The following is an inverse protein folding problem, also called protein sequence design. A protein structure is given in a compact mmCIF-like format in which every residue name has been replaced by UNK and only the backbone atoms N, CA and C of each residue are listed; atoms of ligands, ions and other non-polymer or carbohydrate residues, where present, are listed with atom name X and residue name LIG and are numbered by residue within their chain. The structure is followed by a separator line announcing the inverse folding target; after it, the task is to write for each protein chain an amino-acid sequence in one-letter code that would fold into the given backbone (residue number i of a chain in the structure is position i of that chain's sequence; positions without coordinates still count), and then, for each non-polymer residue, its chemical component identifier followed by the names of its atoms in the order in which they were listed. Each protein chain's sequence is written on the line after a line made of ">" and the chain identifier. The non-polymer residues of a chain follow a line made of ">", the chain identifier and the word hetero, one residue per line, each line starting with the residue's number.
data_IF_873086230754
#
_entry.id   IF_873086230754
#
_cell.length_a   1.000
_cell.length_b   1.000
_cell.length_c   1.000
_cell.angle_alpha   90.00
_cell.angle_beta   90.00
_cell.angle_gamma   90.00
#
_symmetry.space_group_name_H-M   'P 1'
#
loop_
_entity.id
_entity.type
_entity.pdbx_description
1 polymer ?
#
# COMPACT_ATOMS: atom_id res chain seq x y z
N UNK A 1 -17.61 -15.87 36.03
CA UNK A 1 -18.85 -15.38 36.64
C UNK A 1 -18.62 -14.53 38.20
N UNK A 2 -19.65 -13.88 38.34
CA UNK A 2 -19.61 -13.04 39.88
C UNK A 2 -18.53 -11.71 40.35
N UNK A 3 -18.99 -10.57 40.04
CA UNK A 3 -18.46 -9.55 41.12
C UNK A 3 -19.62 -8.61 40.70
N UNK A 4 -21.04 -8.92 41.20
CA UNK A 4 -22.05 -8.30 40.62
C UNK A 4 -22.77 -7.83 42.29
N UNK A 5 -22.18 -8.21 43.65
CA UNK A 5 -22.44 -9.01 44.76
C UNK A 5 -22.00 -7.69 45.80
N UNK A 6 -21.55 -6.26 45.89
CA UNK A 6 -21.16 -5.70 46.65
C UNK A 6 -21.69 -4.05 46.56
N UNK A 7 -22.98 -3.78 45.73
CA UNK A 7 -23.54 -2.65 45.88
C UNK A 7 -24.85 -2.17 46.41
N UNK A 8 -25.66 -3.65 47.28
CA UNK A 8 -26.53 -3.68 47.64
C UNK A 8 -26.12 -3.42 49.50
N UNK A 9 -25.24 -3.68 50.23
CA UNK A 9 -25.73 -2.75 51.51
C UNK A 9 -25.53 -1.67 51.50
N UNK A 10 -24.65 -0.36 51.04
CA UNK A 10 -24.65 0.88 51.45
C UNK A 10 -26.24 1.63 51.23
N UNK A 11 -27.17 1.53 50.30
CA UNK A 11 -28.64 1.62 50.24
C UNK A 11 -29.43 1.59 51.22
N UNK A 12 -29.27 0.32 51.52
CA UNK A 12 -30.32 0.34 53.11
C UNK A 12 -29.84 1.26 54.33
N UNK A 13 -28.49 1.62 54.55
CA UNK A 13 -28.60 2.39 55.56
C UNK A 13 -28.54 3.78 55.47
N UNK A 14 -28.49 4.49 53.93
CA UNK A 14 -28.76 5.85 53.71
C UNK A 14 -30.51 6.14 53.84
N UNK A 15 -31.18 5.14 53.31
CA UNK A 15 -32.64 4.96 53.27
C UNK A 15 -32.93 5.05 54.92
N UNK A 16 -32.04 4.57 55.79
CA UNK A 16 -32.59 4.30 56.92
C UNK A 16 -32.43 5.88 57.81
N UNK A 17 -31.38 6.02 57.94
CA UNK A 17 -30.89 7.47 58.41
C UNK A 17 -31.79 8.93 57.71
N UNK A 18 -32.18 8.95 56.52
CA UNK A 18 -33.30 9.48 56.19
C UNK A 18 -34.67 9.50 56.72
N UNK A 19 -35.25 8.41 56.86
CA UNK A 19 -36.31 7.91 57.42
C UNK A 19 -36.28 8.39 59.19
N UNK A 20 -35.02 8.14 59.60
CA UNK A 20 -35.22 8.65 61.17
C UNK A 20 -34.99 10.07 61.41
N UNK A 21 -34.48 10.70 60.46
CA UNK A 21 -34.19 12.47 60.20
C UNK A 21 -35.52 12.90 59.96
N UNK A 22 -36.28 12.45 58.68
CA UNK A 22 -37.40 12.51 58.35
C UNK A 22 -38.52 12.69 59.66
N UNK A 23 -38.71 11.88 60.49
CA UNK A 23 -39.42 11.47 61.58
C UNK A 23 -39.31 12.41 62.54
N UNK A 24 -38.02 12.95 63.20
CA UNK A 24 -38.14 14.12 63.99
C UNK A 24 -37.82 15.28 63.42
N UNK A 25 -38.05 15.88 62.51
CA UNK A 25 -37.98 17.10 61.48
C UNK A 25 -39.59 17.25 61.54
N UNK A 26 -40.31 16.31 61.36
CA UNK A 26 -41.84 16.34 61.05
C UNK A 26 -42.66 16.83 62.24
N UNK A 27 -42.20 15.73 63.88
CA UNK A 27 -42.31 16.22 65.47
C UNK A 27 -42.31 17.27 65.66
N UNK A 28 -40.69 17.79 65.07
CA UNK A 28 -40.37 19.29 65.94
C UNK A 28 -41.17 20.49 65.36
N UNK A 29 -41.47 20.02 63.57
CA UNK A 29 -42.43 21.33 63.28
C UNK A 29 -43.92 21.47 63.61
N UNK A 30 -44.35 20.24 64.21
CA UNK A 30 -45.60 19.93 65.06
C UNK A 30 -45.69 21.12 66.13
N UNK A 31 -44.78 20.53 66.69
CA UNK A 31 -44.73 21.49 68.00
C UNK A 31 -44.69 23.02 67.77
N UNK A 32 -43.75 23.55 66.76
CA UNK A 32 -43.43 25.05 67.01
C UNK A 32 -44.89 25.16 66.14
N UNK A 33 -45.48 24.53 65.52
CA UNK A 33 -46.65 25.00 64.62
C UNK A 33 -47.58 25.59 65.56
N UNK A 34 -48.02 24.21 66.81
CA UNK A 34 -49.10 24.30 67.46
C UNK A 34 -48.68 25.68 68.38
N UNK A 35 -47.30 25.98 69.07
CA UNK A 35 -47.12 27.27 69.46
C UNK A 35 -47.43 28.45 69.15
N UNK A 36 -46.84 28.48 67.84
CA UNK A 36 -47.21 29.44 66.89
C UNK A 36 -48.59 29.63 66.62
N UNK A 37 -49.22 29.32 66.78
CA UNK A 37 -50.90 29.55 66.54
C UNK A 37 -51.62 29.94 67.52
N UNK A 38 -50.88 29.95 68.93
CA UNK A 38 -51.63 30.36 70.29
C UNK A 38 -50.84 31.71 70.66
N UNK A 39 -50.39 32.44 69.97
CA UNK A 39 -49.43 33.71 70.27
C UNK A 39 -49.92 34.97 69.54
N UNK A 40 -50.08 35.94 70.52
CA UNK A 40 -51.11 37.22 69.82
C UNK A 40 -50.44 37.89 68.99
N UNK A 41 -51.48 38.92 67.65
CA UNK A 41 -51.10 39.69 66.84
C UNK A 41 -50.03 40.65 66.76
N UNK A 42 -48.82 40.30 67.20
CA UNK A 42 -48.12 41.77 67.41
C UNK A 42 -47.22 42.07 66.21
N UNK A 43 -47.17 43.61 65.82
CA UNK A 43 -46.86 43.75 64.32
C UNK A 43 -45.28 43.60 64.08
N UNK A 44 -44.27 43.29 65.55
CA UNK A 44 -43.12 42.98 65.71
C UNK A 44 -42.72 41.85 64.54
N UNK A 45 -43.95 40.71 64.69
CA UNK A 45 -44.01 39.54 64.04
C UNK A 45 -43.63 39.12 62.77
N UNK A 46 -44.17 40.32 62.23
CA UNK A 46 -44.90 39.91 60.88
C UNK A 46 -43.33 39.67 59.85
N UNK A 47 -42.12 41.18 59.98
CA UNK A 47 -40.78 40.32 59.57
C UNK A 47 -40.21 39.18 60.00
N UNK A 48 -40.53 38.68 61.12
CA UNK A 48 -39.88 37.38 61.18
C UNK A 48 -40.68 36.17 60.31
N UNK A 49 -42.24 36.46 60.79
CA UNK A 49 -42.64 35.75 59.54
C UNK A 49 -42.78 35.42 58.27
N UNK A 50 -41.95 36.37 57.61
CA UNK A 50 -41.52 36.64 56.44
C UNK A 50 -40.50 35.57 56.14
N UNK A 51 -39.18 35.56 57.22
CA UNK A 51 -37.94 34.99 57.03
C UNK A 51 -38.39 33.36 57.44
N UNK A 52 -38.75 33.28 58.61
CA UNK A 52 -39.77 31.71 58.39
C UNK A 52 -40.58 31.10 57.42
N UNK A 53 -40.50 31.70 56.88
CA UNK A 53 -41.20 30.95 55.00
C UNK A 53 -43.05 30.83 56.14
N UNK A 54 -43.80 31.51 56.20
CA UNK A 54 -44.97 30.89 56.63
C UNK A 54 -46.07 31.81 56.54
N UNK A 55 -46.09 31.77 54.80
CA UNK A 55 -47.47 32.42 54.54
C UNK A 55 -48.67 31.93 54.82
N UNK A 56 -49.52 33.23 54.87
CA UNK A 56 -50.89 33.53 54.92
C UNK A 56 -51.79 34.63 54.28
N UNK A 57 -52.63 33.76 53.32
CA UNK A 57 -53.37 35.08 52.69
C UNK A 57 -53.56 36.39 52.56
N UNK A 58 -53.03 37.20 52.40
CA UNK A 58 -53.04 38.86 52.69
C UNK A 58 -51.71 39.16 53.18
N UNK A 59 -50.28 38.89 52.64
CA UNK A 59 -49.60 39.57 53.16
C UNK A 59 -48.66 39.98 51.87
N UNK A 60 -48.93 40.54 51.13
CA UNK A 60 -48.60 41.03 49.50
C UNK A 60 -47.26 41.84 49.66
N UNK A 61 -46.81 41.85 50.37
CA UNK A 61 -45.50 42.55 50.58
C UNK A 61 -44.14 41.64 50.90
N UNK A 62 -44.75 40.77 51.66
CA UNK A 62 -43.94 39.22 52.23
C UNK A 62 -43.46 38.74 50.52
N UNK A 63 -44.99 38.64 50.13
CA UNK A 63 -44.69 37.64 48.52
C UNK A 63 -44.07 38.46 47.65
N UNK A 64 -44.02 39.97 47.74
CA UNK A 64 -43.41 40.27 46.66
C UNK A 64 -42.03 40.90 46.56
N UNK A 65 -41.78 40.44 48.30
CA UNK A 65 -40.13 40.84 48.62
C UNK A 65 -39.61 39.16 48.58
N UNK A 66 -40.25 38.19 48.19
CA UNK A 66 -39.46 36.93 48.29
C UNK A 66 -39.52 36.76 46.60
N UNK A 67 -40.47 37.24 46.22
CA UNK A 67 -40.82 36.92 44.71
C UNK A 67 -39.48 38.14 43.58
N UNK A 68 -39.08 39.31 44.31
CA UNK A 68 -38.56 39.82 43.66
C UNK A 68 -36.85 39.35 44.04
N UNK A 69 -36.50 38.79 45.47
CA UNK A 69 -35.11 37.91 45.33
C UNK A 69 -35.10 36.66 44.51
N UNK A 70 -36.52 36.09 44.39
CA UNK A 70 -36.30 34.82 43.55
C UNK A 70 -36.01 34.77 42.33
N UNK A 71 -37.15 36.28 41.42
CA UNK A 71 -36.55 36.73 40.33
C UNK A 71 -34.99 37.17 39.93
N UNK A 72 -34.59 37.98 40.94
CA UNK A 72 -33.25 38.51 40.92
C UNK A 72 -31.93 37.06 41.25
N UNK A 73 -32.43 36.15 41.83
CA UNK A 73 -31.47 34.73 41.80
C UNK A 73 -31.97 34.07 40.53
N UNK A 74 -32.77 34.10 39.97
CA UNK A 74 -33.30 33.67 38.68
C UNK A 74 -32.65 34.12 37.36
N UNK A 75 -32.57 35.66 37.63
CA UNK A 75 -32.34 36.60 36.22
C UNK A 75 -30.84 36.09 36.45
N UNK A 76 -29.99 36.29 37.46
CA UNK A 76 -28.70 36.26 37.79
C UNK A 76 -28.08 35.15 37.33
N UNK A 77 -28.48 33.68 37.68
CA UNK A 77 -28.72 32.31 36.95
C UNK A 77 -28.94 32.54 35.35
N UNK A 78 -29.53 33.12 34.68
CA UNK A 78 -29.72 33.00 33.49
C UNK A 78 -28.51 33.67 32.95
N UNK A 79 -28.27 34.80 33.11
CA UNK A 79 -27.37 35.27 33.09
C UNK A 79 -25.84 34.87 32.81
N UNK A 80 -25.83 33.83 34.10
CA UNK A 80 -24.43 33.00 33.90
C UNK A 80 -24.87 32.22 33.29
N UNK A 81 -25.86 31.37 32.76
CA UNK A 81 -25.69 29.93 31.80
C UNK A 81 -25.41 31.01 30.53
N UNK A 82 -26.47 32.20 29.91
CA UNK A 82 -26.13 32.71 29.09
C UNK A 82 -24.37 32.86 28.63
N UNK A 83 -23.72 33.66 29.79
CA UNK A 83 -22.65 33.73 29.01
C UNK A 83 -21.51 32.32 29.33
N UNK A 84 -21.88 31.60 30.08
CA UNK A 84 -21.15 30.07 29.67
C UNK A 84 -21.72 29.32 28.87
N UNK A 85 -22.64 29.41 28.02
CA UNK A 85 -23.31 29.08 26.48
C UNK A 85 -22.36 29.62 25.71
N UNK A 86 -22.11 30.99 25.74
CA UNK A 86 -21.58 31.28 24.49
C UNK A 86 -20.40 31.81 24.64
N UNK A 87 -19.27 31.85 25.99
CA UNK A 87 -17.84 30.82 26.14
C UNK A 87 -17.92 29.43 25.02
N UNK A 88 -18.92 28.46 25.58
CA UNK A 88 -19.00 27.01 25.00
C UNK A 88 -19.18 27.22 23.54
N UNK A 89 -20.40 27.99 22.98
CA UNK A 89 -19.95 28.23 21.62
C UNK A 89 -19.10 28.65 20.84
N UNK A 90 -18.07 29.78 21.35
CA UNK A 90 -17.40 30.25 21.00
C UNK A 90 -16.00 29.49 20.74
N UNK A 91 -15.91 28.81 21.88
CA UNK A 91 -14.66 27.18 21.87
C UNK A 91 -15.27 26.20 20.73
N UNK A 92 -16.20 25.92 20.56
CA UNK A 92 -16.88 25.10 19.76
C UNK A 92 -16.83 25.76 18.07
N UNK A 93 -16.68 27.07 17.77
CA UNK A 93 -16.49 27.55 16.50
C UNK A 93 -15.01 27.84 16.24
N UNK A 94 -14.15 27.68 17.13
CA UNK A 94 -12.47 27.35 17.26
C UNK A 94 -12.39 26.29 17.03
N UNK A 95 -12.70 25.31 17.73
CA UNK A 95 -12.00 24.28 17.32
C UNK A 95 -12.81 23.85 15.81
N UNK A 96 -14.04 23.99 15.62
CA UNK A 96 -14.29 23.80 14.14
C UNK A 96 -13.54 24.28 13.37
N UNK A 97 -13.15 25.99 13.18
CA UNK A 97 -12.25 25.99 12.24
C UNK A 97 -11.04 25.13 12.42
N UNK A 98 -10.47 24.94 12.97
CA UNK A 98 -9.22 24.30 13.57
C UNK A 98 -9.29 23.06 12.70
N UNK A 99 -10.53 22.49 13.14
CA UNK A 99 -10.79 20.95 12.09
C UNK A 99 -11.15 21.76 10.54
N UNK A 100 -11.62 22.43 10.38
CA UNK A 100 -11.75 22.97 9.06
C UNK A 100 -10.79 22.84 8.36
N UNK A 101 -9.41 23.54 8.83
CA UNK A 101 -7.92 23.90 8.68
C UNK A 101 -7.57 22.68 8.42
N UNK A 102 -7.75 22.15 9.24
CA UNK A 102 -6.86 20.58 8.89
C UNK A 102 -7.19 19.71 7.61
N UNK A 103 -8.61 19.73 8.00
CA UNK A 103 -8.86 18.96 6.38
C UNK A 103 -8.77 19.34 5.29
N UNK A 104 -8.73 20.92 5.62
CA UNK A 104 -8.41 21.36 3.90
C UNK A 104 -6.49 21.23 3.49
N UNK A 105 -5.73 21.46 4.43
CA UNK A 105 -4.96 20.72 4.36
C UNK A 105 -4.83 19.39 3.91
N UNK A 106 -5.14 18.35 4.67
CA UNK A 106 -5.20 16.52 3.98
C UNK A 106 -5.74 16.54 2.91
N UNK A 107 -6.57 17.48 2.25
CA UNK A 107 -7.15 17.34 0.62
C UNK A 107 -6.38 17.67 -0.05
N UNK A 108 -5.84 18.66 0.52
CA UNK A 108 -4.69 19.39 -0.71
C UNK A 108 -3.25 18.63 -0.48
N UNK A 109 -3.25 18.36 0.06
CA UNK A 109 -2.14 16.71 0.18
C UNK A 109 -2.42 15.64 -0.25
N UNK A 110 -3.67 14.79 -0.34
CA UNK A 110 -4.50 13.89 -0.68
C UNK A 110 -4.77 14.38 -2.59
N UNK A 111 -4.45 15.48 -3.01
CA UNK A 111 -4.74 16.14 -4.09
C UNK A 111 -3.67 15.94 -5.12
N UNK A 112 -2.46 16.84 -4.26
CA UNK A 112 -0.87 16.96 -4.77
C UNK A 112 -0.47 15.16 -4.61
N UNK A 113 -1.15 14.34 -4.22
CA UNK A 113 -0.50 12.89 -4.24
C UNK A 113 -0.91 11.91 -5.52
N UNK A 114 -2.62 12.10 -5.86
CA UNK A 114 -3.70 11.78 -7.07
C UNK A 114 -2.90 12.29 -8.23
N UNK A 115 -2.44 13.93 -8.41
CA UNK A 115 -1.79 14.46 -9.40
C UNK A 115 -0.33 13.42 -9.86
N UNK A 116 0.46 13.35 -8.72
CA UNK A 116 1.62 12.87 -8.86
C UNK A 116 1.64 11.40 -9.07
N UNK A 117 0.62 10.13 -8.64
CA UNK A 117 -0.01 8.93 -9.49
C UNK A 117 -0.27 9.09 -10.49
N UNK A 118 -1.33 10.32 -11.13
CA UNK A 118 -1.37 9.78 -12.24
C UNK A 118 -0.51 10.36 -13.32
N UNK A 119 0.59 11.22 -12.90
CA UNK A 119 1.99 11.36 -13.47
C UNK A 119 2.58 10.15 -13.69
N UNK A 120 2.98 9.31 -12.90
CA UNK A 120 3.37 8.19 -13.24
C UNK A 120 2.63 7.12 -13.56
N UNK A 121 1.26 6.89 -13.32
CA UNK A 121 0.37 6.44 -14.43
C UNK A 121 0.88 6.20 -16.05
N UNK A 122 0.57 7.65 -16.20
CA UNK A 122 1.31 7.80 -17.74
C UNK A 122 2.29 7.76 -18.02
N UNK A 123 3.45 7.87 -17.20
CA UNK A 123 4.43 7.42 -18.12
C UNK A 123 4.63 5.83 -17.58
N UNK A 124 4.02 5.02 -16.98
CA UNK A 124 4.57 3.83 -17.07
C UNK A 124 3.22 3.02 -18.39
N UNK A 125 2.67 3.65 -19.00
CA UNK A 125 1.62 3.35 -20.16
C UNK A 125 2.38 3.86 -21.25
N UNK A 126 3.56 4.95 -21.30
CA UNK A 126 4.06 5.03 -21.95
C UNK A 126 5.34 4.33 -22.20
N UNK A 127 5.78 3.73 -21.29
CA UNK A 127 6.67 2.45 -21.14
C UNK A 127 6.34 1.26 -21.46
N UNK A 128 5.17 1.30 -21.15
CA UNK A 128 4.34 0.00 -21.98
C UNK A 128 4.37 0.15 -23.00
N UNK A 129 3.62 0.94 -23.87
CA UNK A 129 4.00 1.29 -25.35
C UNK A 129 5.23 0.76 -26.36
N UNK A 130 6.63 1.12 -25.20
CA UNK A 130 7.94 1.56 -26.06
C UNK A 130 7.89 -0.08 -25.73
N UNK A 131 7.49 -0.91 -24.82
CA UNK A 131 7.76 -2.08 -24.42
C UNK A 131 7.54 -2.77 -25.79
N UNK A 132 6.13 -2.51 -25.44
CA UNK A 132 5.42 -3.49 -27.22
C UNK A 132 5.90 -3.43 -28.45
N UNK A 133 6.28 -2.18 -28.63
CA UNK A 133 6.89 -1.79 -29.95
C UNK A 133 8.39 -2.59 -29.70
N UNK A 134 9.30 -2.77 -28.98
CA UNK A 134 10.45 -3.42 -29.29
C UNK A 134 10.10 -5.24 -29.13
N UNK A 135 8.96 -5.83 -28.45
CA UNK A 135 8.46 -6.84 -28.87
C UNK A 135 8.21 -7.24 -30.11
N UNK A 136 7.47 -6.17 -30.41
CA UNK A 136 7.25 -6.61 -31.42
C UNK A 136 8.48 -6.29 -33.22
N UNK A 137 9.10 -5.80 -33.00
CA UNK A 137 10.78 -5.38 -33.75
C UNK A 137 11.41 -6.87 -33.51
N UNK A 138 11.51 -7.47 -32.09
CA UNK A 138 11.98 -8.68 -32.00
C UNK A 138 11.25 -9.87 -32.84
N UNK A 139 9.63 -9.84 -32.98
CA UNK A 139 8.79 -11.05 -33.49
C UNK A 139 9.22 -10.82 -34.61
N UNK A 140 9.63 -9.60 -35.51
CA UNK A 140 10.02 -9.55 -36.71
C UNK A 140 10.51 -9.84 -37.27
N UNK A 141 11.95 -9.63 -36.27
CA UNK A 141 13.21 -10.50 -36.32
C UNK A 141 13.10 -11.36 -36.36
N UNK A 142 12.82 -12.31 -35.49
CA UNK A 142 12.42 -13.86 -35.23
C UNK A 142 12.12 -14.23 -36.87
N UNK A 143 10.68 -13.73 -37.10
CA UNK A 143 9.81 -14.04 -38.30
C UNK A 143 10.93 -13.91 -39.64
N UNK A 144 11.51 -13.27 -39.89
CA UNK A 144 12.58 -12.66 -40.65
C UNK A 144 13.83 -13.31 -40.75
N UNK A 145 14.48 -14.12 -39.62
CA UNK A 145 15.75 -14.59 -38.90
C UNK A 145 15.38 -16.15 -38.76
N UNK A 146 14.61 -16.96 -39.98
CA UNK A 146 14.30 -18.33 -39.95
C UNK A 146 15.44 -19.05 -39.66
N UNK A 147 16.19 -18.56 -39.88
CA UNK A 147 17.50 -19.23 -39.34
C UNK A 147 18.72 -18.91 -39.11
N UNK A 148 19.75 -18.81 -38.32
CA UNK A 148 21.15 -17.90 -38.30
C UNK A 148 22.21 -18.82 -38.25
N UNK A 149 23.21 -18.75 -38.88
CA UNK A 149 24.69 -19.85 -38.50
C UNK A 149 25.39 -19.32 -38.12
N UNK A 150 25.78 -19.83 -36.75
CA UNK A 150 27.06 -19.64 -35.99
C UNK A 150 28.77 -20.27 -36.25
N UNK A 151 30.02 -19.27 -36.48
CA UNK A 151 31.15 -20.10 -37.09
C UNK A 151 32.13 -20.53 -35.40
N UNK A 152 32.25 -21.08 -35.34
CA UNK A 152 33.63 -22.08 -34.85
C UNK A 152 35.05 -22.23 -35.41
N UNK A 153 35.91 -21.44 -34.82
CA UNK A 153 37.15 -21.13 -35.79
C UNK A 153 38.18 -22.16 -34.50
N UNK A 154 38.84 -22.97 -35.40
CA UNK A 154 40.31 -23.77 -34.60
C UNK A 154 41.23 -23.76 -35.52
N UNK A 155 42.71 -23.42 -35.30
CA UNK A 155 43.39 -23.15 -35.74
C UNK A 155 44.15 -24.33 -36.08
N UNK A 156 44.76 -24.66 -37.30
CA UNK A 156 45.23 -25.85 -38.24
C UNK A 156 47.38 -25.50 -38.78
N UNK A 157 47.48 -26.40 -38.82
CA UNK A 157 48.83 -25.96 -39.17
C UNK A 157 49.25 -25.20 -40.14
N UNK A 158 50.28 -24.77 -40.11
CA UNK A 158 50.63 -23.52 -41.30
C UNK A 158 49.45 -22.67 -41.29
N UNK A 159 49.00 -22.42 -39.84
CA UNK A 159 48.29 -20.49 -40.52
C UNK A 159 47.26 -21.06 -41.10
N UNK A 160 46.68 -22.20 -41.29
CA UNK A 160 45.35 -22.56 -42.10
C UNK A 160 44.09 -22.45 -40.71
N UNK A 161 43.05 -22.39 -40.84
CA UNK A 161 41.96 -22.59 -39.78
C UNK A 161 41.04 -23.34 -40.38
N UNK A 162 40.42 -24.56 -39.70
CA UNK A 162 39.15 -25.10 -39.57
C UNK A 162 37.88 -24.42 -39.08
N UNK A 163 37.06 -24.03 -40.14
CA UNK A 163 35.40 -23.62 -39.46
C UNK A 163 34.69 -24.36 -40.02
N UNK A 164 34.41 -24.45 -38.55
CA UNK A 164 32.90 -25.57 -38.54
C UNK A 164 31.47 -24.45 -37.94
N UNK A 165 30.51 -24.44 -39.01
CA UNK A 165 29.33 -23.86 -39.06
C UNK A 165 27.87 -24.63 -38.59
N UNK A 166 27.57 -23.86 -37.48
CA UNK A 166 26.30 -24.80 -37.42
C UNK A 166 24.74 -23.60 -37.57
N UNK A 167 23.93 -24.52 -38.28
CA UNK A 167 23.01 -23.38 -38.38
C UNK A 167 21.90 -24.16 -37.32
N UNK A 168 20.83 -22.82 -36.74
CA UNK A 168 19.95 -23.12 -36.13
C UNK A 168 18.72 -22.55 -36.18
N UNK A 169 17.76 -23.15 -36.31
CA UNK A 169 15.96 -22.74 -36.67
C UNK A 169 15.70 -21.45 -35.83
N UNK A 170 16.21 -20.86 -34.78
CA UNK A 170 16.02 -19.77 -33.97
C UNK A 170 16.85 -19.39 -33.25
N UNK A 171 16.96 -17.70 -33.44
CA UNK A 171 17.98 -16.79 -32.04
C UNK A 171 17.45 -16.85 -31.05
N UNK A 172 15.90 -17.73 -30.45
CA UNK A 172 15.59 -17.69 -29.15
C UNK A 172 15.63 -19.21 -29.26
N UNK A 173 15.45 -19.92 -30.27
CA UNK A 173 15.36 -21.55 -29.37
C UNK A 173 17.03 -22.23 -29.98
N UNK A 174 18.20 -21.59 -29.63
CA UNK A 174 19.73 -21.97 -29.96
C UNK A 174 20.03 -23.74 -29.63
N UNK A 175 18.73 -24.51 -29.12
CA UNK A 175 19.16 -25.58 -28.98
C UNK A 175 18.44 -26.87 -30.29
N UNK A 176 17.50 -25.95 -30.79
CA UNK A 176 17.43 -26.80 -32.20
C UNK A 176 18.47 -26.46 -33.35
N UNK A 177 19.29 -26.86 -33.42
CA UNK A 177 19.92 -27.13 -34.92
C UNK A 177 19.84 -27.84 -35.96
N UNK A 178 19.94 -27.45 -37.38
CA UNK A 178 19.32 -28.21 -38.21
C UNK A 178 19.90 -28.86 -39.15
N UNK A 179 21.90 -28.29 -39.36
CA UNK A 179 22.82 -29.16 -39.99
C UNK A 179 24.26 -28.38 -39.41
N UNK A 180 25.19 -28.78 -39.24
CA UNK A 180 26.47 -28.32 -39.37
C UNK A 180 27.69 -29.03 -40.02
N UNK A 181 28.25 -27.73 -40.74
CA UNK A 181 28.79 -28.55 -41.56
C UNK A 181 30.89 -27.87 -41.63
N UNK A 182 31.66 -28.34 -41.71
CA UNK A 182 33.22 -28.09 -40.97
C UNK A 182 33.55 -28.25 -42.22
N UNK A 183 34.56 -27.34 -42.64
CA UNK A 183 35.80 -27.12 -43.73
C UNK A 183 37.14 -25.88 -43.50
N UNK A 184 37.85 -26.34 -44.24
CA UNK A 184 39.02 -25.47 -44.32
C UNK A 184 39.38 -24.65 -45.31
N UNK A 185 40.16 -23.33 -45.08
CA UNK A 185 39.86 -22.40 -46.27
C UNK A 185 41.74 -22.35 -46.68
N UNK A 186 41.86 -22.50 -47.60
CA UNK A 186 42.95 -23.11 -48.27
C UNK A 186 43.41 -22.53 -49.73
N UNK A 187 44.85 -21.79 -50.08
CA UNK A 187 45.23 -21.38 -51.52
C UNK A 187 44.92 -22.89 -52.44
N UNK A 188 44.58 -22.85 -53.82
CA UNK A 188 44.98 -23.41 -54.41
C UNK A 188 45.87 -23.09 -55.35
N UNK A 189 46.31 -24.36 -56.14
CA UNK A 189 47.43 -23.86 -57.28
C UNK A 189 47.10 -22.15 -57.88
N UNK A 190 46.40 -21.95 -57.83
CA UNK A 190 46.60 -20.35 -58.69
C UNK A 190 46.60 -19.09 -57.55
N UNK A 191 46.89 -19.59 -56.39
CA UNK A 191 46.70 -18.70 -55.11
C UNK A 191 45.57 -18.10 -54.70
N UNK A 192 44.14 -18.77 -55.31
CA UNK A 192 43.17 -18.65 -55.00
C UNK A 192 42.54 -19.26 -53.51
N UNK A 193 41.65 -18.74 -52.81
CA UNK A 193 41.57 -19.37 -51.33
C UNK A 193 40.26 -19.75 -51.53
N UNK A 194 40.05 -21.11 -51.44
CA UNK A 194 38.82 -22.06 -51.49
C UNK A 194 38.65 -23.17 -50.14
N UNK A 195 37.10 -23.04 -49.83
CA UNK A 195 36.50 -23.31 -49.12
C UNK A 195 36.92 -25.03 -49.20
N UNK A 196 37.38 -26.11 -48.73
CA UNK A 196 37.18 -27.71 -48.80
C UNK A 196 36.31 -27.67 -47.55
N UNK A 197 35.32 -28.77 -48.54
CA UNK A 197 34.77 -29.29 -46.99
C UNK A 197 35.34 -30.14 -46.53
N UNK A 198 34.79 -31.10 -45.06
CA UNK A 198 36.02 -31.79 -44.51
C UNK A 198 34.83 -33.18 -43.99
N UNK A 199 33.59 -32.23 -43.55
CA UNK A 199 32.39 -33.44 -42.68
C UNK A 199 31.18 -32.25 -42.54
N UNK A 200 30.22 -32.73 -42.40
CA UNK A 200 29.13 -32.71 -42.42
C UNK A 200 28.29 -33.93 -41.22
N UNK A 201 27.28 -33.28 -40.16
CA UNK A 201 26.39 -33.54 -39.52
C UNK A 201 24.99 -33.01 -39.53
N UNK A 202 24.08 -33.87 -39.18
CA UNK A 202 22.79 -33.59 -39.18
C UNK A 202 22.14 -33.95 -37.61
N UNK A 203 21.27 -33.38 -36.99
CA UNK A 203 20.74 -34.12 -35.75
C UNK A 203 20.05 -35.51 -36.12
N UNK A 204 20.50 -36.76 -35.03
CA UNK A 204 20.16 -37.93 -35.09
C UNK A 204 20.96 -38.90 -36.16
N UNK A 205 22.29 -38.36 -36.83
CA UNK A 205 23.15 -38.65 -37.71
C UNK A 205 24.44 -38.36 -37.36
N UNK A 206 25.22 -39.40 -37.49
CA UNK A 206 26.59 -39.60 -37.34
C UNK A 206 27.50 -38.58 -38.13
N UNK A 207 28.74 -38.06 -37.67
CA UNK A 207 29.64 -37.62 -38.71
C UNK A 207 29.73 -38.34 -40.00
N UNK A 208 29.37 -37.32 -40.97
CA UNK A 208 30.13 -37.71 -42.41
C UNK A 208 30.79 -37.06 -42.91
N UNK A 209 32.15 -37.62 -42.99
CA UNK A 209 33.58 -36.98 -43.72
C UNK A 209 33.18 -37.28 -45.09
N UNK A 210 33.37 -36.01 -45.44
CA UNK A 210 33.98 -36.24 -46.79
C UNK A 210 35.04 -36.55 -47.57
N UNK A 211 34.96 -37.56 -48.75
CA UNK A 211 36.11 -37.92 -49.10
C UNK A 211 36.29 -37.44 -50.02
N UNK A 212 38.26 -36.74 -50.52
CA UNK A 212 38.42 -35.88 -51.45
C UNK A 212 39.66 -37.23 -52.42
N UNK A 213 39.54 -36.56 -53.66
CA UNK A 213 40.30 -37.36 -54.61
C UNK A 213 42.19 -36.81 -53.98
N UNK A 214 42.87 -37.68 -54.55
CA UNK A 214 44.22 -37.43 -54.35
C UNK A 214 44.89 -36.81 -55.00
N UNK A 215 44.23 -36.55 -56.54
CA UNK A 215 44.24 -35.22 -57.51
C UNK A 215 43.87 -34.06 -56.74
N UNK A 216 42.79 -33.70 -56.18
CA UNK A 216 42.05 -32.96 -55.62
C UNK A 216 42.76 -32.15 -54.41
N UNK A 217 43.32 -32.96 -53.94
CA UNK A 217 44.55 -33.22 -52.39
C UNK A 217 45.68 -32.52 -52.86
N UNK A 218 46.48 -33.19 -53.90
CA UNK A 218 47.49 -32.46 -54.48
C UNK A 218 47.23 -30.67 -55.25
N UNK A 219 46.06 -30.69 -55.61
CA UNK A 219 45.98 -29.31 -55.98
C UNK A 219 45.56 -28.27 -54.80
N UNK A 220 45.44 -28.45 -53.46
CA UNK A 220 45.04 -27.57 -52.65
C UNK A 220 46.63 -28.06 -51.64
N UNK A 221 47.53 -28.76 -51.95
CA UNK A 221 48.56 -28.85 -51.25
C UNK A 221 48.45 -29.57 -50.12
N UNK A 222 47.90 -30.67 -49.83
CA UNK A 222 47.22 -30.85 -48.48
C UNK A 222 47.18 -32.84 -48.57
N UNK A 223 47.71 -32.89 -47.89
CA UNK A 223 47.95 -34.73 -47.36
C UNK A 223 46.37 -35.19 -47.07
N UNK A 224 46.59 -36.67 -47.20
CA UNK A 224 45.49 -37.34 -46.58
C UNK A 224 45.43 -37.28 -45.18
N UNK A 225 46.46 -37.38 -44.38
CA UNK A 225 47.27 -36.99 -42.94
C UNK A 225 46.61 -35.75 -42.57
N UNK A 226 47.08 -35.11 -43.25
CA UNK A 226 46.39 -33.80 -42.73
C UNK A 226 45.15 -33.48 -42.27
N UNK A 227 44.08 -34.00 -43.84
CA UNK A 227 42.62 -34.12 -44.08
C UNK A 227 42.18 -34.63 -42.70
N UNK A 228 42.83 -35.51 -42.25
CA UNK A 228 42.14 -36.77 -41.06
C UNK A 228 42.71 -35.99 -39.80
N UNK A 229 43.67 -35.26 -39.81
CA UNK A 229 43.94 -34.32 -38.30
C UNK A 229 42.99 -33.13 -38.50
N UNK A 230 42.65 -32.42 -39.52
CA UNK A 230 41.83 -31.08 -39.71
C UNK A 230 40.56 -31.75 -39.32
N UNK A 231 40.23 -32.81 -40.17
CA UNK A 231 38.38 -33.13 -39.65
C UNK A 231 38.42 -33.86 -37.99
N UNK A 232 39.75 -34.13 -37.47
CA UNK A 232 39.66 -34.32 -36.15
C UNK A 232 39.43 -32.68 -35.05
N UNK A 233 39.37 -31.70 -35.83
CA UNK A 233 39.49 -30.48 -34.98
C UNK A 233 38.26 -29.82 -35.66
N UNK A 234 37.27 -30.83 -36.00
CA UNK A 234 35.95 -30.13 -36.11
C UNK A 234 35.12 -30.25 -35.46
N UNK A 235 34.43 -29.00 -34.84
CA UNK A 235 33.27 -28.91 -33.28
C UNK A 235 32.08 -28.90 -33.63
N UNK A 236 31.94 -29.95 -33.96
CA UNK A 236 29.79 -30.52 -33.92
C UNK A 236 29.32 -30.07 -32.89
N UNK A 237 28.29 -30.24 -32.84
CA UNK A 237 27.37 -29.65 -31.89
C UNK A 237 26.97 -31.12 -31.55
N UNK A 238 27.18 -31.57 -29.89
CA UNK A 238 26.77 -32.57 -29.13
C UNK A 238 25.24 -33.20 -29.29
N UNK A 239 24.27 -33.80 -29.63
CA UNK A 239 23.21 -34.27 -29.73
C UNK A 239 22.31 -33.30 -28.19
N UNK A 240 21.36 -33.24 -27.83
CA UNK A 240 21.43 -32.32 -26.86
C UNK A 240 20.70 -33.62 -25.81
N UNK A 241 20.70 -33.73 -24.76
CA UNK A 241 19.85 -34.34 -23.69
C UNK A 241 18.72 -34.27 -23.77
#
# INVERSE_FOLDING_TARGET
>A
MSKLGDVGSGIVDFATVCAVGGVTASVGVLVAFNIARSLPDDPIWSEMRCVAGIEFQGDDKCFDKKLGEGLFKMEKAFQQEMVERQKEFQQRERELDTMIKKRNEEIAGLEGRGKALEGEKAGLDQKRAELAEQLGKLEALEKASTSFNLFKSNTFTRGINVQTGVEYKSFVRHQEWVTAWCYVQVPNDQGVTINVQLARKRPGQAVVTETISAAELAQIRFTAAEMEEATGLCSFPSEGS
#
